data_IF_052882536551
#
_entry.id   IF_052882536551
#
_cell.length_a   1.000
_cell.length_b   1.000
_cell.length_c   1.000
_cell.angle_alpha   90.00
_cell.angle_beta   90.00
_cell.angle_gamma   90.00
#
_symmetry.space_group_name_H-M   'P 1'
#
loop_
_entity.id
_entity.type
_entity.pdbx_description
1 polymer ?
#
# COMPACT_ATOMS: atom_id res chain seq x y z
N UNK A 1 -1.58 24.09 -63.92
CA UNK A 1 -2.25 24.83 -62.97
C UNK A 1 -2.92 23.66 -61.85
N UNK A 2 -1.96 22.58 -61.32
CA UNK A 2 -1.02 23.07 -60.50
C UNK A 2 -1.42 24.44 -59.32
N UNK A 3 -2.06 23.68 -58.11
CA UNK A 3 -1.62 24.60 -57.02
C UNK A 3 -2.22 23.89 -55.74
N UNK A 4 -2.54 23.42 -54.56
CA UNK A 4 -1.20 23.52 -54.10
C UNK A 4 -1.62 23.09 -52.46
N UNK A 5 -0.84 22.44 -52.09
CA UNK A 5 -0.62 21.73 -50.78
C UNK A 5 -0.51 22.85 -49.72
N UNK A 6 -1.46 22.33 -48.33
CA UNK A 6 -0.99 22.80 -47.02
C UNK A 6 -1.68 22.13 -46.03
N UNK A 7 -0.65 20.93 -45.30
CA UNK A 7 -0.95 19.76 -44.38
C UNK A 7 -0.84 21.27 -43.13
N UNK A 8 -1.54 21.07 -42.18
CA UNK A 8 -1.10 21.33 -40.80
C UNK A 8 -1.24 20.49 -39.70
N UNK A 9 -0.03 19.69 -39.76
CA UNK A 9 0.47 20.00 -38.71
C UNK A 9 -0.28 20.39 -37.10
N UNK A 10 0.27 19.31 -36.38
CA UNK A 10 -0.22 18.87 -35.07
C UNK A 10 -0.08 19.87 -33.97
N UNK A 11 -1.08 20.08 -33.10
CA UNK A 11 -0.80 20.60 -31.72
C UNK A 11 -0.96 19.76 -31.00
N UNK A 12 0.56 19.52 -30.22
CA UNK A 12 1.04 18.37 -29.02
C UNK A 12 0.14 19.61 -28.28
N UNK A 13 -0.76 19.42 -27.77
CA UNK A 13 -1.10 20.44 -26.53
C UNK A 13 -0.46 20.16 -25.23
N UNK A 14 0.13 21.33 -25.37
CA UNK A 14 1.46 21.04 -23.53
C UNK A 14 0.43 20.95 -22.63
N UNK A 15 -0.02 20.61 -22.05
CA UNK A 15 -0.24 20.36 -20.73
C UNK A 15 -0.55 21.76 -20.05
N UNK A 16 -1.51 22.58 -20.50
CA UNK A 16 -1.50 24.02 -19.61
C UNK A 16 -2.49 24.11 -18.22
N UNK A 17 -1.79 24.14 -17.38
CA UNK A 17 -2.15 24.13 -15.99
C UNK A 17 -3.57 25.01 -16.18
N UNK A 18 -4.96 24.75 -15.86
CA UNK A 18 -6.06 25.06 -16.00
C UNK A 18 -5.80 26.61 -15.12
N UNK A 19 -5.53 27.73 -15.14
CA UNK A 19 -5.38 28.60 -14.35
C UNK A 19 -6.72 28.83 -13.33
N UNK A 20 -6.17 28.48 -11.75
CA UNK A 20 -7.35 28.45 -10.83
C UNK A 20 -7.73 30.26 -11.04
N UNK A 21 -8.62 30.28 -11.73
CA UNK A 21 -9.84 31.98 -11.53
C UNK A 21 -10.27 31.31 -10.48
N UNK A 22 -10.18 32.26 -9.06
CA UNK A 22 -11.44 32.34 -8.18
C UNK A 22 -12.67 32.90 -8.89
N UNK A 23 -13.53 31.96 -9.12
CA UNK A 23 -14.85 32.84 -9.37
C UNK A 23 -15.76 33.53 -8.97
N UNK A 24 -15.90 34.51 -9.29
CA UNK A 24 -16.03 35.96 -9.10
C UNK A 24 -17.58 36.22 -8.01
N UNK A 25 -17.47 36.53 -7.08
CA UNK A 25 -18.59 37.12 -6.11
C UNK A 25 -18.35 35.65 -5.33
N UNK A 26 -17.41 35.08 -4.87
CA UNK A 26 -17.24 34.03 -3.81
C UNK A 26 -17.34 34.77 -2.59
N UNK A 27 -18.37 34.91 -1.56
CA UNK A 27 -17.57 35.21 -0.19
C UNK A 27 -16.71 35.14 0.54
N UNK A 28 -15.51 35.88 1.02
CA UNK A 28 -14.63 35.26 1.66
C UNK A 28 -14.80 34.24 2.47
N UNK A 29 -14.90 33.07 2.72
CA UNK A 29 -15.13 32.40 3.65
C UNK A 29 -13.87 32.07 4.76
N UNK A 30 -13.79 32.59 5.89
CA UNK A 30 -12.77 32.01 7.09
C UNK A 30 -12.87 30.32 7.29
N UNK A 31 -12.50 29.93 7.29
CA UNK A 31 -12.58 28.51 8.48
C UNK A 31 -12.11 28.94 9.53
N UNK A 32 -13.20 28.23 10.63
CA UNK A 32 -12.90 28.36 11.77
C UNK A 32 -12.74 26.75 12.11
N UNK A 33 -12.11 26.70 13.56
CA UNK A 33 -12.25 25.39 14.07
C UNK A 33 -13.67 25.16 14.63
N UNK A 34 -14.66 25.72 15.25
CA UNK A 34 -15.56 25.51 15.32
C UNK A 34 -17.23 25.14 14.47
N UNK A 35 -16.93 25.12 12.84
CA UNK A 35 -17.88 25.15 12.13
C UNK A 35 -17.59 23.14 11.72
N UNK A 36 -18.04 22.73 11.70
CA UNK A 36 -18.34 21.14 11.03
C UNK A 36 -17.47 21.20 9.85
N UNK A 37 -16.43 20.60 9.81
CA UNK A 37 -15.80 20.92 8.65
C UNK A 37 -16.06 19.51 7.83
N UNK A 38 -16.50 18.27 8.33
CA UNK A 38 -16.96 17.40 7.40
C UNK A 38 -19.08 17.63 6.50
N UNK A 39 -19.39 18.55 7.09
CA UNK A 39 -19.94 18.71 6.35
C UNK A 39 -19.98 19.93 5.45
N UNK A 40 -19.08 20.49 5.93
CA UNK A 40 -18.61 21.78 4.69
C UNK A 40 -17.92 21.09 3.53
N UNK A 41 -17.48 20.29 3.34
CA UNK A 41 -16.81 19.54 2.55
C UNK A 41 -17.31 18.18 1.52
N UNK A 42 -18.53 18.27 2.44
CA UNK A 42 -19.25 16.97 2.18
C UNK A 42 -18.21 15.83 2.13
N UNK A 43 -17.78 15.56 3.13
CA UNK A 43 -17.05 14.51 3.95
C UNK A 43 -17.75 13.55 5.00
N UNK A 44 -18.72 14.22 5.24
CA UNK A 44 -19.85 12.66 5.80
C UNK A 44 -19.91 11.56 5.76
N UNK A 45 -20.39 10.87 3.87
CA UNK A 45 -20.24 9.86 3.39
C UNK A 45 -18.84 9.05 3.32
N UNK A 46 -17.78 9.61 3.08
CA UNK A 46 -16.72 9.45 3.61
C UNK A 46 -16.41 8.73 4.82
N UNK A 47 -16.46 9.65 6.03
CA UNK A 47 -16.45 9.37 6.99
C UNK A 47 -17.25 8.31 7.43
N UNK A 48 -18.67 8.15 7.02
CA UNK A 48 -19.30 6.59 7.93
C UNK A 48 -18.71 5.97 6.93
N UNK A 49 -17.69 5.47 5.68
CA UNK A 49 -17.40 4.39 5.63
C UNK A 49 -16.65 3.82 5.86
N UNK A 50 -15.54 4.99 5.73
CA UNK A 50 -13.87 5.06 6.31
C UNK A 50 -13.36 5.03 7.52
N UNK A 51 -13.92 5.21 8.35
CA UNK A 51 -13.88 5.86 9.83
C UNK A 51 -14.96 4.82 10.70
N UNK A 52 -15.70 5.82 10.86
CA UNK A 52 -17.28 5.14 11.56
C UNK A 52 -16.95 3.90 11.74
N UNK A 53 -16.81 2.34 10.75
CA UNK A 53 -17.03 1.16 11.19
C UNK A 53 -15.93 0.72 12.20
N UNK A 54 -14.54 1.52 12.41
CA UNK A 54 -13.79 1.05 12.88
C UNK A 54 -13.33 2.47 14.31
N UNK A 55 -13.95 3.04 14.43
CA UNK A 55 -14.35 3.76 15.89
C UNK A 55 -14.57 2.80 16.93
N UNK A 56 -14.47 3.25 18.61
CA UNK A 56 -14.99 2.31 19.32
C UNK A 56 -16.53 2.40 19.72
N UNK A 57 -17.03 1.43 19.95
CA UNK A 57 -18.13 1.58 20.07
C UNK A 57 -18.73 2.74 21.25
N UNK A 58 -19.57 3.59 21.23
CA UNK A 58 -19.79 4.44 22.33
C UNK A 58 -20.98 3.79 23.02
N UNK A 59 -20.40 3.38 24.40
CA UNK A 59 -20.99 2.51 25.04
C UNK A 59 -21.67 3.25 26.50
N UNK A 60 -22.72 3.18 26.78
CA UNK A 60 -23.26 4.17 27.79
C UNK A 60 -22.87 4.14 29.16
N UNK A 61 -22.89 5.46 30.20
CA UNK A 61 -22.15 5.03 31.28
C UNK A 61 -22.56 3.71 32.30
N UNK A 62 -23.57 3.22 31.97
CA UNK A 62 -23.99 1.97 32.74
C UNK A 62 -23.52 0.65 31.91
N UNK A 63 -22.99 0.77 30.53
CA UNK A 63 -22.21 -0.68 29.98
C UNK A 63 -21.46 -1.66 31.00
N UNK A 64 -22.04 -2.80 31.19
CA UNK A 64 -21.04 -3.64 32.00
C UNK A 64 -19.74 -4.11 31.50
N UNK A 65 -18.73 -4.42 32.25
CA UNK A 65 -17.88 -4.68 31.67
C UNK A 65 -18.05 -6.12 30.10
N UNK A 66 -18.87 -7.24 30.28
CA UNK A 66 -19.34 -7.89 29.55
C UNK A 66 -19.74 -7.88 28.24
N UNK A 67 -20.01 -6.29 27.98
CA UNK A 67 -20.89 -4.91 27.02
C UNK A 67 -19.63 -4.64 26.16
N UNK A 68 -19.03 -4.33 27.05
CA UNK A 68 -18.00 -3.67 26.95
C UNK A 68 -16.97 -4.49 25.64
N UNK A 69 -16.59 -5.90 26.13
CA UNK A 69 -16.20 -6.78 25.99
C UNK A 69 -16.59 -7.24 24.39
N UNK A 70 -17.66 -7.85 24.65
CA UNK A 70 -18.65 -7.99 23.32
C UNK A 70 -18.95 -7.05 22.14
N UNK A 71 -18.64 -5.55 22.53
CA UNK A 71 -18.74 -4.56 21.81
C UNK A 71 -17.37 -4.33 21.17
N UNK A 72 -16.25 -4.56 21.45
CA UNK A 72 -15.08 -4.74 21.43
C UNK A 72 -14.82 -5.82 20.58
N UNK A 73 -15.16 -7.05 20.52
CA UNK A 73 -15.13 -8.20 20.11
C UNK A 73 -15.29 -8.05 18.11
N UNK A 74 -16.75 -7.46 18.39
CA UNK A 74 -17.47 -7.31 17.38
C UNK A 74 -16.84 -5.95 16.24
N UNK A 75 -15.63 -5.52 17.00
CA UNK A 75 -15.28 -4.10 16.30
C UNK A 75 -14.34 -4.49 15.11
N UNK A 76 -14.95 -3.83 13.99
CA UNK A 76 -14.15 -3.96 12.41
C UNK A 76 -13.26 -3.52 13.12
N UNK A 77 -11.60 -4.04 12.44
CA UNK A 77 -10.26 -3.58 11.97
C UNK A 77 -10.09 -3.24 11.08
N UNK A 78 -9.35 -2.48 10.54
CA UNK A 78 -8.67 -1.75 9.49
C UNK A 78 -7.83 -3.16 8.65
N UNK A 79 -7.51 -3.87 7.82
CA UNK A 79 -7.18 -4.34 7.13
C UNK A 79 -5.66 -3.65 6.76
N UNK A 80 -4.71 -4.05 7.86
CA UNK A 80 -2.77 -3.26 7.41
C UNK A 80 -2.20 -3.37 6.03
N UNK A 81 -2.99 -4.40 5.42
CA UNK A 81 -2.32 -4.46 4.29
C UNK A 81 -3.45 -4.42 3.23
N UNK A 82 -3.37 -4.34 1.48
CA UNK A 82 -4.08 -3.74 0.89
C UNK A 82 -4.54 -5.13 -0.11
N UNK A 83 -4.20 -6.38 1.12
CA UNK A 83 -4.93 -7.73 0.49
C UNK A 83 -6.00 -7.79 -0.13
N UNK A 84 -7.01 -7.63 1.01
CA UNK A 84 -8.37 -7.24 0.53
C UNK A 84 -9.17 -7.02 -1.09
N UNK A 85 -7.49 -6.73 -1.96
CA UNK A 85 -8.47 -6.07 -3.32
C UNK A 85 -7.85 -6.54 -3.86
N UNK A 86 -6.51 -7.74 -3.97
CA UNK A 86 -6.58 -8.62 -4.51
C UNK A 86 -6.59 -10.04 -4.28
N UNK A 87 -7.74 -10.05 -3.33
CA UNK A 87 -8.39 -11.45 -2.78
C UNK A 87 -8.92 -12.17 -4.24
N UNK A 88 -9.35 -11.46 -5.03
CA UNK A 88 -10.10 -12.01 -5.77
C UNK A 88 -9.76 -12.39 -7.00
N UNK A 89 -7.73 -11.84 -7.74
CA UNK A 89 -6.82 -12.48 -8.41
C UNK A 89 -6.25 -13.75 -8.19
N UNK A 90 -6.57 -14.37 -9.53
CA UNK A 90 -5.55 -15.28 -10.00
C UNK A 90 -4.40 -15.52 -9.49
N UNK A 91 -3.78 -16.97 -9.25
CA UNK A 91 -1.84 -17.02 -8.43
C UNK A 91 -1.66 -15.80 -7.20
N UNK A 92 -0.51 -15.86 -6.84
CA UNK A 92 0.23 -15.84 -6.13
C UNK A 92 0.64 -14.39 -5.93
N UNK A 93 -0.43 -13.52 -5.69
CA UNK A 93 -0.15 -12.27 -5.84
C UNK A 93 0.53 -11.15 -4.06
N UNK A 94 0.72 -12.44 -3.50
CA UNK A 94 1.42 -11.80 -2.29
C UNK A 94 2.80 -11.41 -2.61
N UNK A 95 3.21 -10.00 -2.39
CA UNK A 95 4.48 -9.50 -2.19
C UNK A 95 5.78 -10.54 -1.34
N UNK A 96 6.64 -11.54 -1.72
CA UNK A 96 7.06 -12.59 -0.88
C UNK A 96 7.45 -11.76 0.27
N UNK A 97 7.29 -12.61 0.90
CA UNK A 97 7.46 -11.65 2.63
C UNK A 97 9.25 -12.07 2.77
N UNK A 98 9.35 -10.89 3.10
CA UNK A 98 11.05 -10.53 2.73
C UNK A 98 11.88 -11.12 4.06
N UNK A 99 12.62 -12.67 3.69
CA UNK A 99 13.15 -13.46 4.37
C UNK A 99 14.36 -12.99 4.32
N UNK A 100 15.29 -12.85 6.13
CA UNK A 100 16.94 -12.67 5.88
C UNK A 100 17.44 -12.17 5.25
N UNK A 101 17.28 -12.34 3.95
CA UNK A 101 18.86 -11.49 3.68
C UNK A 101 17.48 -10.33 2.59
N UNK A 102 16.57 -10.30 2.02
CA UNK A 102 16.21 -9.71 1.08
C UNK A 102 15.84 -8.36 1.71
N UNK A 103 15.90 -7.94 3.22
CA UNK A 103 15.76 -6.81 3.79
C UNK A 103 16.21 -5.82 3.96
N UNK A 104 17.29 -5.74 2.97
CA UNK A 104 18.38 -4.55 2.68
C UNK A 104 18.49 -4.14 1.31
N UNK A 105 17.19 -4.90 0.69
CA UNK A 105 16.89 -4.10 -1.09
C UNK A 105 16.24 -3.02 -0.47
N UNK A 106 16.32 -2.02 -1.39
CA UNK A 106 15.45 -0.42 -1.91
C UNK A 106 14.00 -1.33 -2.00
N UNK A 107 12.59 -1.19 -1.46
CA UNK A 107 11.72 -1.36 -2.65
C UNK A 107 11.69 -1.27 -3.72
N UNK A 108 10.93 -1.89 -5.30
CA UNK A 108 11.40 -0.95 -6.40
C UNK A 108 10.81 -0.31 -6.48
N UNK A 109 11.53 1.05 -6.84
CA UNK A 109 10.75 2.69 -6.64
C UNK A 109 10.35 3.03 -8.00
N UNK A 110 10.09 1.56 -8.63
CA UNK A 110 10.33 2.37 -10.16
C UNK A 110 8.94 3.01 -10.61
N UNK A 111 7.78 2.74 -10.02
CA UNK A 111 6.60 3.82 -9.97
C UNK A 111 7.29 5.59 -9.60
N UNK A 112 7.62 5.53 -8.33
CA UNK A 112 8.07 6.80 -7.82
C UNK A 112 9.36 7.04 -8.82
N UNK A 113 9.57 6.56 -9.81
CA UNK A 113 11.05 6.63 -10.34
C UNK A 113 10.17 7.12 -11.52
N UNK A 114 9.31 6.16 -12.25
CA UNK A 114 8.42 6.60 -13.37
C UNK A 114 8.21 8.25 -13.27
N UNK A 115 7.29 7.93 -11.98
CA UNK A 115 6.44 10.26 -11.87
C UNK A 115 7.78 10.87 -11.49
N UNK A 116 8.63 10.32 -11.00
CA UNK A 116 9.80 11.28 -10.65
C UNK A 116 10.79 12.02 -12.15
N UNK A 117 10.79 10.72 -12.84
CA UNK A 117 11.51 11.18 -13.95
C UNK A 117 10.46 10.38 -14.76
N UNK A 118 9.84 10.60 -15.66
CA UNK A 118 8.90 10.55 -16.62
C UNK A 118 9.93 10.60 -18.12
N UNK A 119 10.16 9.02 -18.42
CA UNK A 119 10.68 9.04 -19.86
C UNK A 119 10.06 9.97 -20.82
N UNK A 120 10.52 11.18 -21.08
CA UNK A 120 10.13 11.63 -22.20
C UNK A 120 10.73 11.18 -23.37
N UNK A 121 10.17 10.00 -24.18
CA UNK A 121 10.14 10.02 -25.32
C UNK A 121 9.35 10.36 -26.16
N UNK A 122 9.92 11.47 -26.78
CA UNK A 122 9.26 12.42 -27.78
C UNK A 122 8.64 11.73 -29.05
N UNK A 123 8.43 10.14 -28.80
CA UNK A 123 7.66 9.15 -29.44
C UNK A 123 6.94 8.89 -28.87
N UNK A 124 5.58 8.48 -29.07
CA UNK A 124 4.32 7.72 -28.55
C UNK A 124 4.71 6.41 -28.74
N UNK A 125 4.26 5.87 -27.79
CA UNK A 125 4.59 4.12 -28.14
C UNK A 125 3.42 3.90 -29.02
N UNK A 126 3.79 3.54 -30.47
CA UNK A 126 3.30 3.01 -31.39
C UNK A 126 2.28 2.07 -30.89
N UNK A 127 1.44 1.76 -31.89
CA UNK A 127 0.97 0.22 -31.55
C UNK A 127 2.18 -1.15 -32.27
N UNK A 128 2.67 -1.98 -31.47
CA UNK A 128 3.79 -2.98 -31.95
C UNK A 128 2.73 -3.18 -33.30
N UNK A 129 4.09 -3.77 -34.21
CA UNK A 129 3.64 -4.35 -35.49
C UNK A 129 3.22 -5.79 -34.89
N UNK A 130 1.94 -6.62 -35.65
CA UNK A 130 1.39 -7.44 -35.23
C UNK A 130 2.00 -9.05 -34.99
N UNK A 131 2.92 -9.01 -36.71
CA UNK A 131 3.59 -9.73 -37.12
C UNK A 131 4.86 -9.87 -36.60
N UNK A 132 5.21 -8.60 -36.09
CA UNK A 132 6.83 -9.05 -35.52
C UNK A 132 6.81 -9.35 -33.79
N UNK A 133 5.47 -8.73 -33.05
CA UNK A 133 5.04 -9.76 -32.29
C UNK A 133 4.93 -10.94 -31.95
N UNK A 134 3.93 -11.51 -33.12
CA UNK A 134 3.49 -12.89 -33.36
C UNK A 134 4.82 -14.11 -33.59
N UNK A 135 5.93 -13.22 -34.12
CA UNK A 135 7.05 -13.87 -34.53
C UNK A 135 7.79 -13.62 -33.12
N UNK A 136 8.08 -12.91 -32.15
CA UNK A 136 8.82 -12.72 -30.95
C UNK A 136 8.22 -13.71 -29.94
N UNK A 137 6.77 -13.57 -30.06
CA UNK A 137 6.00 -14.74 -28.76
C UNK A 137 5.65 -15.52 -29.39
N UNK A 138 6.33 -16.28 -30.38
CA UNK A 138 6.05 -17.58 -30.77
C UNK A 138 7.24 -18.62 -30.11
N UNK A 139 7.07 -19.55 -28.68
CA UNK A 139 8.78 -20.59 -28.21
C UNK A 139 8.12 -21.03 -28.52
N UNK A 140 9.64 -22.37 -28.69
CA UNK A 140 9.10 -24.08 -29.48
C UNK A 140 8.56 -24.17 -27.57
N UNK A 141 8.17 -25.59 -27.78
CA UNK A 141 7.54 -25.98 -26.79
C UNK A 141 8.25 -26.96 -26.23
N UNK A 142 8.73 -27.00 -24.94
CA UNK A 142 9.92 -27.03 -23.70
C UNK A 142 9.09 -27.95 -22.63
N UNK A 143 9.46 -29.31 -22.47
CA UNK A 143 8.82 -30.55 -21.86
C UNK A 143 8.93 -30.41 -20.35
N UNK A 144 11.22 -29.93 -20.67
CA UNK A 144 10.97 -29.66 -19.06
C UNK A 144 10.99 -28.52 -18.13
N UNK A 145 10.55 -28.30 -16.87
CA UNK A 145 10.81 -27.04 -15.97
C UNK A 145 11.92 -25.78 -16.84
N UNK A 146 11.94 -25.05 -17.18
CA UNK A 146 12.22 -24.08 -17.52
C UNK A 146 13.33 -23.63 -16.39
N UNK A 147 14.62 -23.32 -16.28
CA UNK A 147 15.42 -23.05 -15.41
C UNK A 147 15.19 -21.83 -14.61
N UNK A 148 14.67 -21.19 -13.34
CA UNK A 148 14.86 -20.42 -12.52
C UNK A 148 13.62 -19.90 -12.57
N UNK A 149 12.72 -20.47 -13.24
CA UNK A 149 10.62 -20.15 -13.22
C UNK A 149 10.10 -20.72 -12.37
N UNK A 150 10.04 -19.91 -10.83
CA UNK A 150 8.83 -20.46 -9.73
C UNK A 150 7.68 -20.89 -10.19
N UNK A 151 7.14 -21.83 -10.68
CA UNK A 151 5.77 -22.14 -11.15
C UNK A 151 4.88 -21.98 -10.05
N UNK A 152 5.48 -21.99 -8.82
CA UNK A 152 4.28 -22.50 -7.28
C UNK A 152 3.95 -21.03 -7.35
N UNK A 153 4.33 -19.53 -8.46
CA UNK A 153 3.79 -18.41 -8.13
C UNK A 153 2.30 -18.44 -9.49
N UNK A 154 2.07 -19.62 -9.82
CA UNK A 154 1.21 -20.18 -11.16
C UNK A 154 -0.66 -20.63 -9.72
N UNK A 155 -0.24 -20.98 -8.57
CA UNK A 155 -0.76 -22.01 -7.29
C UNK A 155 -1.64 -20.16 -6.68
N UNK A 156 -2.65 -20.84 -6.65
CA UNK A 156 -3.81 -20.35 -5.93
C UNK A 156 -3.08 -19.51 -4.27
N UNK A 157 -3.22 -18.68 -3.65
CA UNK A 157 -2.68 -18.25 -2.12
C UNK A 157 -3.22 -19.19 -1.37
N UNK A 158 -2.95 -20.12 -0.62
CA UNK A 158 -3.72 -21.14 0.69
C UNK A 158 -4.07 -19.60 1.34
N UNK A 159 -5.04 -20.16 1.88
CA UNK A 159 -5.78 -18.84 2.82
C UNK A 159 -4.91 -19.54 4.25
N UNK A 160 -4.03 -18.83 4.18
CA UNK A 160 -3.64 -18.25 5.43
C UNK A 160 -4.57 -18.22 6.73
N UNK A 161 -4.92 -19.45 7.02
CA UNK A 161 -5.29 -18.82 9.09
C UNK A 161 -4.98 -18.51 9.51
N UNK A 162 -5.48 -17.02 10.56
CA UNK A 162 -4.79 -16.27 11.48
C UNK A 162 -3.45 -17.89 12.11
N UNK A 163 -2.55 -17.04 11.75
CA UNK A 163 -1.35 -17.74 12.88
C UNK A 163 -1.74 -18.08 13.94
N UNK A 164 -2.22 -18.83 14.62
CA UNK A 164 -2.36 -19.35 16.23
C UNK A 164 -1.56 -18.60 16.95
N UNK A 165 -1.48 -17.15 17.55
CA UNK A 165 -0.76 -16.93 18.54
C UNK A 165 -0.15 -18.34 19.78
N UNK A 166 0.51 -18.99 19.10
CA UNK A 166 1.36 -19.72 20.36
C UNK A 166 1.44 -18.67 21.45
N UNK A 167 0.77 -18.60 22.53
CA UNK A 167 0.54 -17.61 23.79
C UNK A 167 1.91 -19.07 24.66
N UNK A 168 2.76 -18.53 24.60
CA UNK A 168 3.98 -18.83 25.67
C UNK A 168 3.47 -18.89 26.95
N UNK A 169 3.22 -20.21 26.92
CA UNK A 169 2.35 -20.92 28.51
C UNK A 169 3.48 -20.58 29.36
N UNK A 170 3.22 -20.07 30.55
CA UNK A 170 4.27 -19.68 31.60
C UNK A 170 5.28 -20.34 32.18
N UNK A 171 6.53 -20.29 31.98
CA UNK A 171 7.90 -21.16 32.68
C UNK A 171 7.38 -20.85 34.03
N UNK A 172 6.85 -22.02 34.57
CA UNK A 172 6.15 -22.69 36.17
C UNK A 172 7.94 -22.77 36.48
N UNK A 173 8.71 -22.16 37.61
CA UNK A 173 9.21 -22.61 38.61
C UNK A 173 10.54 -23.10 38.60
N UNK A 174 11.52 -22.14 38.10
CA UNK A 174 13.05 -22.74 38.88
C UNK A 174 13.40 -21.79 40.17
N UNK A 175 14.12 -22.74 41.07
CA UNK A 175 14.46 -22.05 42.51
C UNK A 175 15.35 -21.65 41.90
N UNK A 176 15.53 -20.14 42.99
CA UNK A 176 16.46 -19.06 42.97
C UNK A 176 17.94 -19.39 43.16
N UNK A 177 18.87 -18.94 41.86
CA UNK A 177 19.96 -18.83 42.13
C UNK A 177 20.91 -17.27 41.85
N UNK A 178 21.41 -17.20 42.60
CA UNK A 178 21.94 -15.62 43.69
C UNK A 178 22.62 -14.72 41.85
N UNK A 179 21.92 -13.62 41.93
CA UNK A 179 22.27 -12.69 40.98
C UNK A 179 23.93 -12.03 41.00
N UNK A 180 24.97 -12.70 41.14
CA UNK A 180 26.60 -12.16 41.38
C UNK A 180 26.43 -10.49 40.49
N UNK A 181 26.18 -9.78 41.49
CA UNK A 181 26.55 -8.26 41.26
C UNK A 181 27.99 -8.16 41.08
N UNK A 182 28.15 -8.06 39.39
CA UNK A 182 29.63 -7.11 38.79
C UNK A 182 29.26 -5.79 38.89
N UNK A 183 30.02 -5.41 40.00
CA UNK A 183 30.50 -4.04 40.34
C UNK A 183 31.87 -3.94 39.21
N UNK A 184 31.50 -2.93 38.37
CA UNK A 184 32.55 -2.42 37.34
C UNK A 184 32.79 -1.30 38.12
N UNK A 185 33.90 -1.65 38.84
CA UNK A 185 34.81 -0.67 39.38
C UNK A 185 35.86 0.15 38.38
N UNK A 186 35.56 1.56 38.19
CA UNK A 186 36.75 2.04 37.03
C UNK A 186 37.66 2.44 37.74
N UNK A 187 38.79 2.18 37.32
CA UNK A 187 39.97 2.77 37.80
C UNK A 187 40.06 3.86 36.42
N UNK A 188 40.61 5.31 37.35
CA UNK A 188 40.29 6.21 37.43
C UNK A 188 42.20 6.71 37.22
N UNK A 189 43.34 6.12 36.53
CA UNK A 189 44.60 6.45 36.44
C UNK A 189 44.47 8.03 36.40
N UNK A 190 45.02 8.74 37.42
CA UNK A 190 45.70 9.73 37.35
C UNK A 190 46.98 9.92 37.34
N UNK A 191 48.02 10.66 36.31
CA UNK A 191 49.27 10.93 36.94
C UNK A 191 50.30 9.93 35.70
#
# INVERSE_FOLDING_TARGET
MEQAESAAHGDGAAYVPAPIREPEGLPSFHLNGTQDMLTLFGLRPLYEVAVRPYLKPDLGPDATEADKAAAQAKRATLPKSFLHYVEGLPGKVRPPKRSGSSRHAPPPKDLEKMLMKPEYTYTPIVPFDQDTLAAAFTVSPFTEPIAGIDTSLLEADEHETPAAKKNKLGQADRPDAPKKRVVLISKKKRL
#
